data_IF_739540966613
#
_entry.id   IF_739540966613
#
_cell.length_a   1.000
_cell.length_b   1.000
_cell.length_c   1.000
_cell.angle_alpha   90.00
_cell.angle_beta   90.00
_cell.angle_gamma   90.00
#
_symmetry.space_group_name_H-M   'P 1'
#
loop_
_entity.id
_entity.type
_entity.pdbx_description
1 polymer ?
#
# COMPACT_ATOMS: atom_id res chain seq x y z
N UNK A 1 -22.97 -5.05 1.30
CA UNK A 1 -21.65 -4.91 0.35
C UNK A 1 -20.78 -5.04 0.80
N UNK A 2 -20.63 -6.48 0.82
CA UNK A 2 -19.16 -7.23 1.39
C UNK A 2 -17.88 -6.43 0.71
N UNK A 3 -17.10 -5.73 1.00
CA UNK A 3 -16.25 -4.83 0.09
C UNK A 3 -15.34 -6.16 1.10
N UNK A 4 -14.63 -7.58 0.90
CA UNK A 4 -13.94 -8.37 1.31
C UNK A 4 -12.55 -7.38 1.90
N UNK A 5 -11.87 -8.22 2.72
CA UNK A 5 -10.71 -7.77 3.44
C UNK A 5 -9.77 -6.54 2.68
N UNK A 6 -9.76 -5.63 3.26
CA UNK A 6 -9.39 -4.23 3.03
C UNK A 6 -7.93 -4.24 2.70
N UNK A 7 -7.04 -4.74 1.56
CA UNK A 7 -5.62 -5.17 1.61
C UNK A 7 -4.74 -3.71 1.31
N UNK A 8 -5.35 -2.86 0.95
CA UNK A 8 -4.95 -1.44 0.73
C UNK A 8 -6.06 -0.47 0.18
N UNK A 9 -5.33 0.91 0.55
CA UNK A 9 -6.11 1.98 -0.28
C UNK A 9 -5.22 3.08 -0.78
N UNK A 10 -5.85 3.42 -1.74
CA UNK A 10 -5.15 3.99 -2.79
C UNK A 10 -5.79 4.74 -3.63
N UNK A 11 -5.16 6.32 -2.98
CA UNK A 11 -5.58 7.74 -3.45
C UNK A 11 -4.92 8.46 -4.51
N UNK A 12 -4.94 8.56 -5.38
CA UNK A 12 -4.83 9.05 -7.00
C UNK A 12 -4.76 10.47 -7.03
N UNK A 13 -4.21 11.59 -7.33
CA UNK A 13 -3.99 12.55 -8.01
C UNK A 13 -3.24 13.00 -9.28
N UNK A 14 -3.39 13.98 -9.84
CA UNK A 14 -2.71 13.76 -11.21
C UNK A 14 -1.25 14.05 -11.22
N UNK A 15 -0.93 14.51 -9.78
CA UNK A 15 0.87 14.58 -9.58
C UNK A 15 1.37 12.93 -8.69
N UNK A 16 0.11 12.84 -7.65
CA UNK A 16 0.84 11.83 -6.66
C UNK A 16 -0.32 10.83 -6.36
N UNK A 17 0.31 9.64 -5.88
CA UNK A 17 -0.06 8.56 -5.62
C UNK A 17 0.12 8.43 -4.19
N UNK A 18 -1.14 8.00 -3.08
CA UNK A 18 -0.81 8.04 -1.45
C UNK A 18 -1.02 6.64 -1.49
N UNK A 19 -0.63 5.27 -1.09
CA UNK A 19 -1.36 4.47 -0.48
C UNK A 19 -1.13 4.09 1.23
N UNK A 20 -2.25 3.36 1.33
CA UNK A 20 -2.09 3.17 2.73
C UNK A 20 -2.90 1.51 2.48
N UNK A 21 -2.06 0.33 3.60
CA UNK A 21 -1.44 -0.78 3.46
C UNK A 21 -1.57 -1.39 5.38
N UNK A 22 -2.12 -1.98 5.47
CA UNK A 22 -2.31 -2.85 7.07
C UNK A 22 -0.96 -3.53 6.90
N UNK A 23 -0.28 -3.26 8.02
CA UNK A 23 0.89 -3.94 8.36
C UNK A 23 0.91 -4.73 10.04
N UNK A 24 0.71 -5.63 10.34
CA UNK A 24 0.88 -5.87 11.58
C UNK A 24 -0.25 -5.19 12.39
N UNK A 25 -0.40 -4.65 13.26
CA UNK A 25 -1.15 -3.15 14.44
C UNK A 25 -0.77 -2.22 13.89
N UNK A 26 -0.13 -1.62 12.82
CA UNK A 26 0.34 -0.53 11.89
C UNK A 26 -0.31 -0.38 10.17
N UNK A 27 -0.07 0.71 10.36
CA UNK A 27 -0.55 0.64 8.28
C UNK A 27 0.97 1.58 7.84
N UNK A 28 1.18 0.87 6.78
CA UNK A 28 2.20 1.50 6.04
C UNK A 28 1.73 2.74 5.25
N UNK A 29 2.14 3.90 4.93
CA UNK A 29 1.68 5.06 4.39
C UNK A 29 2.75 5.14 3.51
N UNK A 30 2.45 5.11 1.90
CA UNK A 30 3.48 5.49 1.10
C UNK A 30 2.78 6.63 0.06
N UNK A 31 3.79 8.42 0.22
CA UNK A 31 3.65 9.33 -0.38
C UNK A 31 4.65 9.05 -1.49
N UNK A 32 4.26 9.13 -2.56
CA UNK A 32 4.66 9.03 -4.14
C UNK A 32 3.95 9.89 -5.24
N UNK A 33 5.03 10.09 -6.33
CA UNK A 33 4.45 10.37 -7.79
C UNK A 33 3.75 10.13 -8.26
N UNK A 34 3.15 10.68 -9.41
CA UNK A 34 1.80 10.05 -9.98
C UNK A 34 2.41 8.92 -10.88
N UNK A 35 3.58 8.80 -11.43
CA UNK A 35 4.45 8.39 -12.30
C UNK A 35 5.24 6.99 -11.85
N UNK A 36 4.91 6.78 -10.30
CA UNK A 36 5.78 6.00 -9.54
C UNK A 36 4.96 4.38 -10.48
N UNK A 37 5.60 3.48 -10.19
CA UNK A 37 5.41 2.17 -10.60
C UNK A 37 4.41 1.53 -9.29
N UNK A 38 3.14 1.50 -9.24
CA UNK A 38 2.09 0.84 -8.54
C UNK A 38 2.80 -1.23 -7.88
N UNK A 39 3.23 -1.62 -9.20
CA UNK A 39 3.75 -3.06 -9.06
C UNK A 39 5.02 -3.20 -8.13
N UNK A 40 6.24 -2.22 -8.27
CA UNK A 40 7.38 -2.42 -7.47
C UNK A 40 6.65 -1.79 -5.93
N UNK A 41 6.30 -0.95 -5.60
CA UNK A 41 5.86 -0.28 -4.65
C UNK A 41 5.07 -1.71 -3.71
N UNK A 42 4.12 -2.56 -4.41
CA UNK A 42 3.52 -3.26 -3.89
C UNK A 42 4.25 -4.75 -3.67
N UNK A 43 5.23 -5.09 -4.07
CA UNK A 43 6.34 -6.17 -4.16
C UNK A 43 6.98 -5.49 -3.32
N UNK A 44 7.32 -3.98 -2.59
CA UNK A 44 8.48 -4.15 -1.29
C UNK A 44 7.01 -4.16 -0.16
N UNK A 45 5.97 -3.95 0.19
CA UNK A 45 4.93 -3.46 0.46
C UNK A 45 4.81 -4.84 1.14
N UNK A 46 4.29 -6.08 0.54
CA UNK A 46 4.56 -7.30 0.88
C UNK A 46 5.32 -8.27 1.64
N UNK A 47 6.89 -7.88 0.98
CA UNK A 47 7.94 -8.56 1.82
C UNK A 47 7.85 -7.62 3.05
N UNK A 48 7.53 -6.08 3.22
CA UNK A 48 7.97 -6.01 4.93
C UNK A 48 6.06 -6.74 5.29
N UNK A 49 5.67 -7.20 4.97
CA UNK A 49 4.71 -7.06 5.52
C UNK A 49 4.97 -8.17 6.32
N UNK A 50 5.45 -9.83 5.27
CA UNK A 50 6.06 -11.06 5.67
C UNK A 50 7.20 -10.64 6.36
N UNK A 51 7.95 -9.83 6.77
CA UNK A 51 8.83 -10.00 7.53
C UNK A 51 8.34 -9.06 9.25
N UNK A 52 7.16 -8.75 9.03
CA UNK A 52 6.38 -8.58 10.54
C UNK A 52 5.89 -10.31 10.79
N UNK A 53 5.26 -10.62 10.12
CA UNK A 53 3.95 -11.50 10.30
C UNK A 53 5.28 -13.38 10.46
N UNK A 54 6.63 -12.79 10.78
CA UNK A 54 7.11 -14.03 10.35
C UNK A 54 8.12 -13.94 11.75
#
# INVERSE_FOLDING_TARGET
MDIGNLDQLILETPTNKFIIAPCGDLYLCIFTRADAQLGLIRVVLKSIQKEIDG
#
